data_IF_627390298278
#
_entry.id   IF_627390298278
#
_cell.length_a   1.000
_cell.length_b   1.000
_cell.length_c   1.000
_cell.angle_alpha   90.00
_cell.angle_beta   90.00
_cell.angle_gamma   90.00
#
_symmetry.space_group_name_H-M   'P 1'
#
loop_
_entity.id
_entity.type
_entity.pdbx_description
1 polymer ?
#
# COMPACT_ATOMS: atom_id res chain seq x y z
N UNK A 1 -4.72 -1.44 -11.75
CA UNK A 1 -3.66 -1.54 -9.87
C UNK A 1 -3.11 -0.14 -9.59
N UNK A 2 -2.60 -0.51 -8.97
CA UNK A 2 -1.19 1.51 -7.95
C UNK A 2 -0.19 0.87 -8.21
N UNK A 3 1.12 1.22 -8.08
CA UNK A 3 2.38 0.90 -7.89
C UNK A 3 3.45 2.11 -8.14
N UNK A 4 4.60 1.68 -7.93
CA UNK A 4 6.23 2.40 -8.30
C UNK A 4 6.29 2.76 -9.63
N UNK A 5 5.56 2.17 -10.61
CA UNK A 5 5.76 2.66 -11.94
C UNK A 5 4.61 2.36 -12.51
N UNK A 6 4.52 3.31 -14.10
CA UNK A 6 3.74 2.79 -15.08
C UNK A 6 4.02 1.68 -15.97
N UNK A 7 2.74 1.04 -16.26
CA UNK A 7 3.22 -0.03 -17.26
C UNK A 7 1.78 -1.20 -17.18
N UNK A 8 2.09 -2.42 -17.57
CA UNK A 8 1.72 -3.82 -16.94
C UNK A 8 2.42 -4.55 -15.93
N UNK A 9 1.09 -4.95 -15.09
CA UNK A 9 1.55 -5.91 -13.81
C UNK A 9 1.01 -7.19 -13.75
N UNK A 10 1.32 -8.52 -13.44
CA UNK A 10 0.72 -9.66 -13.37
C UNK A 10 -0.10 -9.52 -12.38
N UNK A 11 -1.39 -9.32 -12.17
CA UNK A 11 -2.15 -9.94 -11.16
C UNK A 11 -2.71 -10.83 -10.92
N UNK A 12 -2.58 -11.22 -9.28
CA UNK A 12 -3.08 -12.65 -9.07
C UNK A 12 -4.75 -12.34 -8.24
N UNK A 13 -5.72 -12.58 -9.59
CA UNK A 13 -7.01 -12.85 -9.29
C UNK A 13 -7.74 -13.70 -8.48
N UNK A 14 -7.75 -13.70 -6.82
CA UNK A 14 -8.43 -14.81 -6.57
C UNK A 14 -9.91 -14.45 -6.31
N UNK A 15 -10.30 -15.82 -6.09
CA UNK A 15 -11.92 -15.84 -5.82
C UNK A 15 -12.60 -17.10 -4.43
N UNK A 16 -13.46 -16.66 -4.30
CA UNK A 16 -14.08 -17.82 -3.35
C UNK A 16 -13.76 -16.75 -2.15
N UNK A 17 -13.22 -17.63 -0.58
CA UNK A 17 -12.53 -17.16 0.25
C UNK A 17 -11.45 -15.74 0.59
N UNK A 18 -10.74 -16.17 -0.31
CA UNK A 18 -9.18 -15.56 -0.76
C UNK A 18 -9.76 -14.68 -1.78
N UNK A 19 -10.67 -14.27 -2.40
CA UNK A 19 -10.97 -12.35 -2.95
C UNK A 19 -10.40 -11.18 -2.60
N UNK A 20 -10.48 -11.18 -1.16
CA UNK A 20 -9.85 -9.81 -0.74
C UNK A 20 -8.33 -9.52 -0.89
N UNK A 21 -7.47 -11.06 -0.73
CA UNK A 21 -6.03 -11.43 -0.71
C UNK A 21 -6.07 -10.71 -2.62
N UNK A 22 -6.18 -10.64 -3.26
CA UNK A 22 -6.26 -10.62 -4.74
C UNK A 22 -5.03 -8.84 -4.92
N UNK A 23 -4.00 -9.29 -5.70
CA UNK A 23 -3.22 -8.31 -5.51
C UNK A 23 -1.59 -8.55 -6.48
N UNK A 24 -1.53 -7.45 -7.28
CA UNK A 24 0.17 -7.83 -7.53
C UNK A 24 1.31 -8.64 -7.50
N UNK A 25 1.46 -9.52 -8.20
CA UNK A 25 2.27 -10.91 -7.67
C UNK A 25 3.51 -10.64 -7.28
N UNK A 26 4.12 -9.66 -8.51
CA UNK A 26 5.38 -8.95 -7.61
C UNK A 26 6.01 -8.47 -6.36
N UNK A 27 4.82 -8.24 -5.49
CA UNK A 27 4.84 -7.41 -4.58
C UNK A 27 4.34 -8.48 -3.35
N UNK A 28 3.82 -9.54 -3.57
CA UNK A 28 3.89 -10.77 -2.64
C UNK A 28 4.86 -11.05 -2.03
N UNK A 29 5.15 -11.27 -0.59
CA UNK A 29 6.18 -11.56 -0.06
C UNK A 29 5.74 -13.50 0.07
N UNK A 30 6.45 -14.01 0.60
CA UNK A 30 6.12 -15.60 0.41
C UNK A 30 5.51 -16.05 1.39
N UNK A 31 5.33 -15.10 2.82
CA UNK A 31 3.80 -15.63 3.14
C UNK A 31 3.10 -15.50 2.96
N UNK A 32 2.60 -14.28 1.86
CA UNK A 32 1.55 -13.86 1.71
C UNK A 32 0.92 -15.05 0.44
N UNK A 33 1.72 -15.10 -0.17
CA UNK A 33 1.27 -16.28 -1.22
C UNK A 33 1.21 -17.59 -0.37
N UNK A 34 1.88 -17.89 0.66
CA UNK A 34 1.45 -19.49 1.30
C UNK A 34 0.39 -19.40 2.05
N UNK A 35 -0.04 -17.80 2.67
CA UNK A 35 -1.74 -17.91 3.07
C UNK A 35 -2.34 -17.77 1.69
N UNK A 36 -2.45 -17.09 0.72
CA UNK A 36 -2.87 -17.64 -0.60
C UNK A 36 -3.80 -19.19 -0.71
N UNK A 37 -2.92 -19.82 -0.83
CA UNK A 37 -2.72 -21.34 -1.22
C UNK A 37 -2.78 -22.14 0.14
N UNK A 38 -3.07 -22.07 0.76
CA UNK A 38 -3.36 -22.53 2.63
C UNK A 38 -4.75 -22.39 2.51
N UNK A 39 -4.97 -21.15 2.62
CA UNK A 39 -6.29 -20.76 2.65
C UNK A 39 -7.39 -20.89 1.56
N UNK A 40 -7.14 -21.05 0.22
CA UNK A 40 -7.80 -22.12 -1.15
C UNK A 40 -8.00 -23.81 -0.84
N UNK A 41 -6.55 -23.98 -0.15
CA UNK A 41 -6.65 -25.62 0.01
C UNK A 41 -8.10 -25.75 1.46
N UNK A 42 -7.90 -25.09 2.29
CA UNK A 42 -9.18 -25.16 3.26
C UNK A 42 -10.32 -24.59 3.44
N UNK A 43 -10.46 -23.75 2.13
CA UNK A 43 -11.89 -22.84 2.49
C UNK A 43 -12.35 -22.79 0.50
N UNK A 44 -11.29 -23.64 0.16
CA UNK A 44 -12.16 -23.48 -1.64
C UNK A 44 -11.82 -21.83 -2.07
N UNK A 45 -12.14 -22.02 -3.29
CA UNK A 45 -11.93 -21.04 -4.04
C UNK A 45 -10.62 -21.39 -5.08
N UNK A 46 -9.99 -20.27 -6.22
CA UNK A 46 -9.01 -20.35 -6.93
C UNK A 46 -8.49 -19.02 -7.34
N UNK A 47 -7.45 -19.21 -8.43
CA UNK A 47 -6.32 -18.02 -7.71
C UNK A 47 -6.13 -18.11 -9.82
N UNK A 48 -6.23 -17.21 -10.49
CA UNK A 48 -5.28 -17.15 -11.97
C UNK A 48 -4.48 -15.95 -12.20
N UNK A 49 -3.55 -15.60 -12.67
CA UNK A 49 -2.61 -14.71 -13.08
C UNK A 49 -3.15 -13.91 -14.41
N UNK A 50 -3.66 -12.50 -14.70
CA UNK A 50 -4.23 -11.52 -15.56
C UNK A 50 -3.01 -10.64 -15.35
N UNK A 51 -2.70 -10.29 -16.86
CA UNK A 51 -2.30 -8.40 -17.16
C UNK A 51 -3.44 -7.49 -16.71
N UNK A 52 -2.85 -6.48 -15.61
CA UNK A 52 -3.22 -5.59 -15.88
C UNK A 52 -2.73 -3.98 -15.64
N UNK A 53 -3.45 -3.30 -16.39
CA UNK A 53 -2.47 -2.03 -16.10
C UNK A 53 -2.14 -1.36 -14.70
N UNK A 54 -1.00 -0.75 -14.57
CA UNK A 54 -0.55 -0.19 -13.73
C UNK A 54 -0.42 1.23 -13.90
N UNK A 55 -0.63 1.84 -12.89
CA UNK A 55 -0.24 3.68 -12.66
C UNK A 55 0.56 3.74 -11.27
N UNK A 56 1.17 4.82 -11.04
CA UNK A 56 1.66 5.86 -9.64
C UNK A 56 0.41 6.35 -9.31
N UNK A 57 0.56 6.47 -7.92
CA UNK A 57 -0.37 7.51 -7.67
C UNK A 57 -0.65 8.74 -7.56
N UNK A 58 0.80 9.11 -8.31
CA UNK A 58 0.81 10.74 -9.25
C UNK A 58 0.52 10.83 -10.34
N UNK A 59 -0.07 9.62 -11.12
CA UNK A 59 -0.74 10.08 -12.16
C UNK A 59 -2.40 9.64 -11.98
N UNK A 60 -2.54 8.98 -11.13
CA UNK A 60 -3.58 9.11 -10.74
C UNK A 60 -4.56 9.92 -10.27
N UNK A 61 -3.34 11.22 -8.98
CA UNK A 61 -3.89 12.44 -8.24
C UNK A 61 -3.97 13.08 -9.61
N UNK A 62 -2.96 13.23 -10.26
CA UNK A 62 -2.79 14.44 -11.41
C UNK A 62 -4.47 13.81 -12.73
N UNK A 63 -4.42 12.78 -13.00
CA UNK A 63 -5.89 12.49 -13.65
C UNK A 63 -7.30 13.20 -13.14
N UNK A 64 -6.76 12.83 -11.68
CA UNK A 64 -8.40 13.38 -11.16
C UNK A 64 -8.45 14.69 -10.61
N UNK A 65 -7.02 15.64 -10.62
CA UNK A 65 -7.39 16.72 -10.51
C UNK A 65 -7.60 16.82 -8.57
N UNK A 66 -6.57 15.73 -7.91
CA UNK A 66 -6.57 15.96 -6.76
C UNK A 66 -5.95 17.03 -5.86
N UNK A 67 -6.27 17.27 -4.91
CA UNK A 67 -5.48 18.76 -4.37
C UNK A 67 -3.76 18.59 -3.74
N UNK A 68 -3.11 19.68 -3.86
CA UNK A 68 -1.50 19.04 -3.35
C UNK A 68 -1.60 18.47 -1.59
N UNK A 69 -2.78 18.86 -0.93
CA UNK A 69 -2.91 18.30 0.84
C UNK A 69 -3.87 17.52 0.53
N UNK A 70 -3.97 16.31 0.67
CA UNK A 70 -5.13 15.03 1.07
C UNK A 70 -4.85 15.06 2.71
N UNK A 71 -6.44 15.36 3.16
CA UNK A 71 -6.45 15.03 4.60
C UNK A 71 -6.42 13.39 5.18
N UNK A 72 -6.89 12.50 4.10
CA UNK A 72 -6.63 11.48 4.15
C UNK A 72 -6.10 10.35 3.53
N UNK A 73 -4.88 9.31 3.49
CA UNK A 73 -4.88 8.27 2.39
C UNK A 73 -4.64 7.00 3.40
N UNK A 74 -5.45 6.13 2.57
CA UNK A 74 -5.61 4.36 3.08
C UNK A 74 -4.86 3.91 2.01
N UNK A 75 -4.14 3.19 2.49
CA UNK A 75 -3.31 2.15 1.37
C UNK A 75 -3.33 0.61 2.06
N UNK A 76 -4.16 -0.33 1.44
CA UNK A 76 -4.21 -1.40 2.38
C UNK A 76 -4.32 -2.09 0.23
N UNK A 77 -3.46 -2.82 0.07
CA UNK A 77 -3.10 -3.50 -1.25
C UNK A 77 -2.39 -4.45 -1.33
N UNK A 78 -2.40 -5.21 -0.15
CA UNK A 78 -2.33 -7.17 0.19
C UNK A 78 -0.38 -6.97 -0.15
N UNK A 79 0.61 -6.73 0.38
CA UNK A 79 1.97 -6.66 0.34
C UNK A 79 2.57 -5.25 -0.59
N UNK A 80 1.78 -4.07 -1.17
CA UNK A 80 2.08 -3.47 -2.23
C UNK A 80 2.04 -2.22 -1.81
N UNK A 81 2.18 -1.73 -0.09
CA UNK A 81 1.43 -0.52 0.46
C UNK A 81 3.27 0.44 0.03
N UNK A 82 4.62 -0.17 0.52
CA UNK A 82 5.87 0.52 -0.23
C UNK A 82 6.09 0.80 -1.56
N UNK A 83 5.88 -0.42 -2.69
CA UNK A 83 6.05 0.32 -4.13
C UNK A 83 4.84 0.94 -4.33
N UNK A 84 3.61 1.05 -3.96
CA UNK A 84 2.59 2.03 -3.77
C UNK A 84 3.25 3.54 -3.27
N UNK A 85 3.70 3.76 -2.04
CA UNK A 85 4.56 5.03 -1.52
C UNK A 85 5.56 5.71 -2.33
N UNK A 86 6.34 5.10 -2.91
CA UNK A 86 7.31 5.00 -4.23
C UNK A 86 6.90 5.20 -5.58
N UNK A 87 5.52 5.31 -5.14
CA UNK A 87 4.65 6.34 -6.78
C UNK A 87 4.60 7.76 -6.18
N UNK A 88 4.57 7.87 -4.95
CA UNK A 88 4.20 9.94 -4.55
C UNK A 88 5.05 10.85 -4.89
N UNK A 89 4.69 11.63 -5.31
CA UNK A 89 5.90 12.93 -5.20
C UNK A 89 5.32 13.30 -3.77
N UNK A 90 6.46 12.81 -2.95
CA UNK A 90 6.03 14.08 -1.54
C UNK A 90 6.25 15.34 -1.27
N UNK A 91 7.04 15.60 -2.62
CA UNK A 91 7.10 17.23 -2.37
C UNK A 91 6.28 18.11 -3.15
N UNK A 92 5.01 17.51 -3.99
CA UNK A 92 4.25 17.80 -4.60
C UNK A 92 3.00 18.14 -4.07
N UNK A 93 2.56 16.10 -2.78
CA UNK A 93 1.48 16.32 -2.27
C UNK A 93 1.77 15.91 -0.87
N UNK A 94 1.40 16.24 -0.27
CA UNK A 94 0.77 16.15 1.65
C UNK A 94 -0.16 15.43 2.25
N UNK A 95 0.01 15.50 3.21
CA UNK A 95 -1.22 14.42 3.93
C UNK A 95 -1.26 14.82 4.93
N UNK A 96 -2.84 14.89 5.67
CA UNK A 96 -3.22 14.98 7.01
C UNK A 96 -2.55 13.50 7.98
N UNK A 97 -3.17 12.38 7.26
CA UNK A 97 -2.77 11.13 7.68
C UNK A 97 -2.55 9.92 6.88
N UNK A 98 -1.45 9.30 6.90
CA UNK A 98 -1.65 7.69 6.04
C UNK A 98 -1.66 7.28 7.02
N UNK A 99 -2.88 5.77 6.32
CA UNK A 99 -3.36 4.65 6.90
C UNK A 99 -2.56 3.51 6.44
N UNK A 100 -1.61 2.73 6.95
CA UNK A 100 -1.37 1.49 6.19
C UNK A 100 -1.54 0.01 7.01
N UNK A 101 -2.13 -1.18 5.96
CA UNK A 101 -2.25 -1.61 6.56
C UNK A 101 -1.14 -2.86 6.69
N UNK A 102 -0.56 -3.42 7.85
CA UNK A 102 0.77 -3.51 8.54
C UNK A 102 0.40 -5.53 8.74
N UNK A 103 0.40 -6.39 7.77
CA UNK A 103 -0.24 -7.62 7.89
C UNK A 103 1.51 -8.54 8.46
N UNK A 104 2.47 -7.87 7.53
CA UNK A 104 4.09 -8.82 8.17
C UNK A 104 5.11 -7.12 8.64
N UNK A 105 5.80 -7.84 9.62
CA UNK A 105 6.48 -6.82 10.22
C UNK A 105 7.48 -6.32 9.50
N UNK A 106 8.33 -7.11 7.55
CA UNK A 106 9.16 -6.90 7.66
C UNK A 106 8.87 -5.31 6.70
N UNK A 107 7.39 -5.52 5.71
CA UNK A 107 7.05 -4.72 5.51
C UNK A 107 6.45 -3.37 5.80
N UNK A 108 6.45 -3.82 7.34
CA UNK A 108 5.78 -2.54 8.33
C UNK A 108 7.06 -1.81 8.42
N UNK A 109 8.46 -2.43 8.76
CA UNK A 109 9.54 -1.44 9.07
C UNK A 109 10.22 -0.88 7.86
N UNK A 110 10.14 -1.75 6.24
CA UNK A 110 10.45 -0.55 5.40
C UNK A 110 9.29 0.41 5.08
N UNK A 111 8.33 0.46 5.20
CA UNK A 111 7.03 1.56 5.27
C UNK A 111 6.96 2.52 5.98
N UNK A 112 7.36 2.22 7.39
CA UNK A 112 7.86 3.16 8.41
C UNK A 112 8.94 3.78 8.23
N UNK A 113 10.43 3.77 7.43
CA UNK A 113 11.59 4.11 7.77
C UNK A 113 11.37 4.82 6.20
N UNK A 114 10.84 4.55 5.46
CA UNK A 114 9.98 5.25 3.86
C UNK A 114 9.82 6.60 4.73
N UNK A 115 8.55 6.25 5.01
CA UNK A 115 7.76 7.64 5.69
C UNK A 115 8.36 7.98 6.51
N UNK A 116 9.05 7.88 7.72
CA UNK A 116 9.97 8.92 8.48
C UNK A 116 10.49 9.29 7.63
N UNK A 117 11.42 9.13 6.85
CA UNK A 117 12.28 9.76 5.66
C UNK A 117 11.61 11.06 5.08
N UNK A 118 9.93 10.85 4.98
CA UNK A 118 9.04 11.82 4.15
C UNK A 118 8.60 13.04 5.58
N UNK A 119 9.39 12.87 6.14
CA UNK A 119 8.43 13.77 7.54
C UNK A 119 7.15 13.32 8.25
N UNK A 120 6.71 11.88 8.19
CA UNK A 120 5.63 11.27 9.00
C UNK A 120 6.35 9.90 9.70
N UNK A 121 5.10 10.37 10.98
CA UNK A 121 6.04 9.63 11.86
C UNK A 121 4.56 8.65 12.47
N UNK A 122 4.66 7.33 12.98
CA UNK A 122 3.52 6.61 13.55
C UNK A 122 2.90 7.65 14.78
N UNK A 123 1.54 7.73 14.75
CA UNK A 123 1.21 8.58 15.69
C UNK A 123 -0.21 7.03 16.40
N UNK A 124 -0.44 6.55 15.72
CA UNK A 124 -1.56 5.64 16.25
C UNK A 124 -1.12 4.27 15.83
N UNK A 125 -2.00 3.06 16.50
CA UNK A 125 -2.25 1.67 15.50
C UNK A 125 -3.64 1.37 16.37
N UNK A 126 -4.42 0.84 15.40
CA UNK A 126 -5.60 0.08 15.50
C UNK A 126 -5.88 -1.70 14.88
N UNK A 127 -5.86 -2.04 15.73
CA UNK A 127 -5.44 -3.71 15.34
C UNK A 127 -4.10 -3.66 13.81
N UNK A 128 -4.59 -4.03 12.71
CA UNK A 128 -3.14 -3.82 12.12
C UNK A 128 -3.17 -3.06 11.24
N UNK A 129 -4.02 -1.94 11.01
CA UNK A 129 -4.02 -0.36 10.62
C UNK A 129 -2.71 0.09 11.37
N UNK A 130 -1.71 0.69 10.94
CA UNK A 130 -1.05 1.86 10.91
C UNK A 130 -0.83 3.19 10.72
N UNK A 131 -1.06 4.35 11.85
CA UNK A 131 -1.60 5.38 11.05
C UNK A 131 -0.15 6.34 11.59
N UNK A 132 0.19 6.91 10.31
CA UNK A 132 1.16 8.26 10.56
C UNK A 132 0.61 9.45 9.94
N UNK A 133 1.13 10.20 11.27
CA UNK A 133 0.89 11.81 10.94
C UNK A 133 2.27 12.64 10.37
N UNK A 134 2.08 13.78 10.22
CA UNK A 134 3.15 15.00 9.47
C UNK A 134 3.56 15.25 10.94
N UNK A 135 4.76 15.45 11.28
CA UNK A 135 5.46 15.91 12.33
C UNK A 135 5.68 17.09 12.01
N UNK A 136 4.93 17.99 12.69
CA UNK A 136 5.47 19.44 12.75
C UNK A 136 6.75 19.38 13.97
N UNK A 137 7.95 20.14 13.39
CA UNK A 137 8.97 20.91 14.43
C UNK A 137 8.46 21.73 14.92
N UNK A 138 7.95 21.45 16.13
CA UNK A 138 8.00 22.68 17.05
C UNK A 138 9.42 23.55 17.11
N UNK A 139 9.21 24.50 16.65
CA UNK A 139 10.39 25.75 16.92
C UNK A 139 10.60 25.70 18.52
N UNK A 140 11.31 24.84 19.06
CA UNK A 140 11.76 25.15 20.18
C UNK A 140 12.50 26.42 19.99
N UNK A 141 11.39 27.44 21.37
CA UNK A 141 11.59 28.80 21.60
C UNK A 141 13.17 29.25 22.63
#
# INVERSE_FOLDING_TARGET
>A
CVGHSEGKAQFMENSGYTKELSGVVDYYCDAHKDRIFREIKNQGGASKIVEKDIKTLNTVFRENGAPEYIDFLKIDTEGGEEPVLNGIDFDKYSFGIISIEGNYQEEINGVTSFLESKGYQPVARVGIDIFFGKVTKNNSI
#
